data_IF_362413571670
#
_entry.id   IF_362413571670
#
_cell.length_a   1.000
_cell.length_b   1.000
_cell.length_c   1.000
_cell.angle_alpha   90.00
_cell.angle_beta   90.00
_cell.angle_gamma   90.00
#
_symmetry.space_group_name_H-M   'P 1'
#
loop_
_entity.id
_entity.type
_entity.pdbx_description
1 polymer ?
#
# COMPACT_ATOMS: atom_id res chain seq x y z
N UNK A 1 8.55 -0.47 17.17
CA UNK A 1 8.19 0.76 16.40
C UNK A 1 8.21 -0.05 14.67
N UNK A 2 6.96 0.00 14.36
CA UNK A 2 7.33 -1.01 12.68
C UNK A 2 6.91 0.76 12.21
N UNK A 3 7.75 0.61 11.54
CA UNK A 3 8.19 1.56 10.17
C UNK A 3 7.29 0.84 8.49
N UNK A 4 6.55 1.58 8.27
CA UNK A 4 6.11 0.87 6.95
C UNK A 4 6.53 2.34 5.79
N UNK A 5 6.82 1.82 4.98
CA UNK A 5 7.50 2.57 3.77
C UNK A 5 6.56 3.00 2.91
N UNK A 6 6.79 4.17 2.49
CA UNK A 6 5.73 4.60 1.42
C UNK A 6 6.63 4.80 0.11
N UNK A 7 6.43 4.11 -1.19
CA UNK A 7 7.15 4.78 -2.29
C UNK A 7 5.86 4.59 -3.25
N UNK A 8 6.33 6.09 -3.70
CA UNK A 8 5.52 6.53 -4.79
C UNK A 8 6.33 6.06 -6.42
N UNK A 9 5.44 5.76 -7.01
CA UNK A 9 5.80 5.19 -8.55
C UNK A 9 4.80 5.84 -9.56
N UNK A 10 4.48 6.92 -9.30
CA UNK A 10 3.22 8.09 -9.66
C UNK A 10 3.75 9.22 -10.30
N UNK A 11 3.50 9.80 -11.32
CA UNK A 11 3.35 10.97 -11.71
C UNK A 11 3.41 12.25 -10.77
N UNK A 12 2.53 12.14 -9.83
CA UNK A 12 2.56 12.88 -8.53
C UNK A 12 3.16 12.58 -7.62
N UNK A 13 4.49 13.75 -7.61
CA UNK A 13 5.22 13.10 -6.35
C UNK A 13 4.88 13.86 -4.68
N UNK A 14 3.55 14.16 -4.71
CA UNK A 14 3.21 14.67 -3.44
C UNK A 14 2.39 13.83 -2.63
N UNK A 15 2.19 12.44 -3.62
CA UNK A 15 0.90 11.44 -3.23
C UNK A 15 1.22 11.49 -1.77
N UNK A 16 3.17 10.11 -1.89
CA UNK A 16 3.55 9.88 -0.64
C UNK A 16 3.24 10.64 0.42
N UNK A 17 4.02 11.76 0.36
CA UNK A 17 3.64 12.66 1.88
C UNK A 17 2.26 12.88 2.61
N UNK A 18 1.40 12.59 1.34
CA UNK A 18 0.13 12.85 1.14
C UNK A 18 -0.42 11.49 2.14
N UNK A 19 -0.21 10.50 1.82
CA UNK A 19 -0.71 9.45 1.99
C UNK A 19 0.30 9.00 3.54
N UNK A 20 1.11 9.63 3.92
CA UNK A 20 1.85 9.40 5.10
C UNK A 20 0.73 9.80 5.90
N UNK A 21 0.75 11.25 5.74
CA UNK A 21 0.53 12.31 7.07
C UNK A 21 -1.28 11.71 7.01
N UNK A 22 -2.41 11.38 6.10
CA UNK A 22 -3.33 10.44 6.33
C UNK A 22 -3.40 8.94 6.91
N UNK A 23 -2.20 8.33 6.40
CA UNK A 23 -2.70 7.11 6.99
C UNK A 23 -1.78 7.45 9.14
N UNK A 24 -0.91 8.43 9.22
CA UNK A 24 -0.20 8.06 10.00
C UNK A 24 -1.77 8.94 11.22
N UNK A 25 -2.65 9.92 10.54
CA UNK A 25 -3.57 10.81 11.44
C UNK A 25 -4.63 9.72 12.06
N UNK A 26 -4.96 8.86 11.02
CA UNK A 26 -6.00 7.28 11.24
C UNK A 26 -5.25 6.63 12.12
N UNK A 27 -4.18 6.34 12.16
CA UNK A 27 -3.33 5.21 13.03
C UNK A 27 -3.64 5.86 14.71
N UNK A 28 -2.84 7.20 14.53
CA UNK A 28 -3.54 7.96 16.27
C UNK A 28 -4.75 8.11 16.10
N UNK A 29 -5.91 8.42 15.53
CA UNK A 29 -7.33 7.89 15.90
C UNK A 29 -7.96 7.27 16.73
N UNK A 30 -6.81 5.66 15.86
CA UNK A 30 -7.60 4.70 16.56
C UNK A 30 -6.10 4.24 17.87
N UNK A 31 -5.78 5.59 18.18
CA UNK A 31 -4.71 4.58 19.55
C UNK A 31 -3.68 3.88 19.34
N UNK A 32 -3.20 3.76 18.20
CA UNK A 32 -1.95 3.41 17.51
C UNK A 32 -0.88 3.99 17.33
N UNK A 33 0.33 3.67 18.20
CA UNK A 33 1.09 4.55 19.13
C UNK A 33 2.29 3.56 18.22
N UNK A 34 2.35 2.32 17.97
CA UNK A 34 3.89 1.63 17.86
C UNK A 34 3.77 1.39 15.94
N UNK A 35 3.26 1.93 15.51
CA UNK A 35 2.93 2.35 13.74
C UNK A 35 2.99 3.38 13.37
N UNK A 36 4.23 3.86 12.50
CA UNK A 36 4.01 4.66 11.46
C UNK A 36 4.42 4.72 10.15
N UNK A 37 3.99 5.49 9.64
CA UNK A 37 4.29 5.23 8.19
C UNK A 37 5.22 6.25 7.68
N UNK A 38 5.94 6.24 6.48
CA UNK A 38 7.04 7.25 6.12
C UNK A 38 7.25 6.87 4.80
N UNK A 39 6.78 8.34 3.87
CA UNK A 39 7.43 8.52 2.44
C UNK A 39 8.84 8.11 2.30
N UNK A 40 9.08 8.14 1.33
CA UNK A 40 10.85 7.71 0.66
C UNK A 40 10.49 8.32 -0.81
N UNK A 41 11.32 8.72 -0.83
CA UNK A 41 11.52 9.64 -2.37
C UNK A 41 12.45 8.40 -3.42
N UNK A 42 12.87 7.82 -3.60
CA UNK A 42 13.21 6.81 -3.85
C UNK A 42 13.10 5.37 -3.59
N UNK A 43 13.27 3.87 -4.05
CA UNK A 43 13.65 2.93 -3.80
C UNK A 43 15.09 2.78 -3.15
N UNK A 44 15.26 3.21 -1.82
CA UNK A 44 16.69 3.13 -0.65
C UNK A 44 17.21 2.00 -1.19
N UNK A 45 18.86 2.08 -1.66
CA UNK A 45 19.12 0.37 -2.03
C UNK A 45 19.15 -0.22 -0.68
N UNK A 46 18.93 0.38 0.16
CA UNK A 46 18.75 -0.22 1.49
C UNK A 46 17.39 -0.56 2.19
N UNK A 47 16.59 -0.54 1.20
CA UNK A 47 15.10 -1.66 1.55
C UNK A 47 15.38 -2.87 1.37
N UNK A 48 16.31 -3.19 2.22
CA UNK A 48 16.70 -4.81 2.16
C UNK A 48 15.12 -5.55 2.00
N UNK A 49 15.31 -6.75 1.75
CA UNK A 49 13.77 -7.61 1.79
C UNK A 49 12.49 -7.89 2.75
N UNK A 50 13.57 -7.20 4.18
CA UNK A 50 13.06 -6.93 5.52
C UNK A 50 11.66 -5.61 5.46
N UNK A 51 11.85 -4.79 4.97
CA UNK A 51 11.05 -3.69 5.25
C UNK A 51 9.66 -3.44 4.75
N UNK A 52 8.01 -3.45 5.40
CA UNK A 52 7.04 -3.51 5.01
C UNK A 52 6.75 -2.09 4.43
N UNK A 53 6.54 -2.52 3.25
CA UNK A 53 6.38 -1.53 1.76
C UNK A 53 4.66 -1.18 1.43
N UNK A 54 4.60 -0.54 1.11
CA UNK A 54 3.18 0.12 0.70
C UNK A 54 3.69 0.90 -0.94
N UNK A 55 3.36 0.38 -1.79
CA UNK A 55 3.55 1.12 -3.47
C UNK A 55 2.08 1.78 -3.57
N UNK A 56 2.28 3.14 -4.12
CA UNK A 56 1.89 3.96 -4.69
C UNK A 56 1.90 3.73 -6.12
N UNK A 57 0.77 4.28 -6.86
CA UNK A 57 1.35 3.62 -8.22
C UNK A 57 -0.07 3.79 -9.21
N UNK A 58 0.32 4.06 -10.21
CA UNK A 58 -0.77 4.33 -11.76
C UNK A 58 -1.99 2.59 -11.63
N UNK A 59 -3.08 3.27 -12.66
CA UNK A 59 -4.03 2.03 -12.79
C UNK A 59 -3.33 1.20 -13.73
N UNK A 60 -2.12 1.41 -14.30
CA UNK A 60 -1.41 0.57 -15.24
C UNK A 60 -0.87 -0.21 -14.67
N UNK A 61 -0.59 -0.79 -13.68
CA UNK A 61 -0.24 -1.67 -12.61
C UNK A 61 -1.69 -2.68 -12.88
N UNK A 62 -2.75 -2.10 -13.13
CA UNK A 62 -3.98 -2.99 -13.44
C UNK A 62 -4.12 -3.37 -15.04
N UNK A 63 -3.25 -3.60 -15.45
CA UNK A 63 -3.08 -3.87 -17.34
C UNK A 63 -2.60 -5.32 -17.44
N UNK A 64 -3.98 -6.51 -18.52
CA UNK A 64 -3.38 -7.28 -18.41
C UNK A 64 -2.18 -8.25 -18.72
N UNK A 65 -1.66 -7.01 -19.41
CA UNK A 65 0.26 -7.30 -20.05
C UNK A 65 1.33 -7.39 -19.06
N UNK A 66 0.82 -6.86 -17.73
CA UNK A 66 1.72 -7.10 -16.27
C UNK A 66 1.01 -8.41 -16.16
N UNK A 67 1.18 -9.62 -16.01
CA UNK A 67 1.72 -11.07 -15.46
C UNK A 67 2.00 -9.62 -14.17
N UNK A 68 0.84 -11.05 -13.05
CA UNK A 68 1.12 -10.09 -11.64
C UNK A 68 2.60 -10.39 -10.88
N UNK A 69 3.45 -11.05 -11.13
CA UNK A 69 4.91 -11.30 -10.92
C UNK A 69 5.64 -9.99 -11.58
N UNK A 70 5.35 -10.19 -12.42
CA UNK A 70 6.34 -8.40 -12.82
C UNK A 70 6.06 -7.50 -12.06
N UNK A 71 4.84 -7.25 -11.24
CA UNK A 71 4.78 -6.18 -10.49
C UNK A 71 5.63 -5.88 -9.75
N UNK A 72 5.89 -6.85 -8.75
CA UNK A 72 6.68 -7.15 -7.78
C UNK A 72 7.95 -6.83 -8.32
N UNK A 73 8.39 -7.50 -9.42
CA UNK A 73 9.68 -7.39 -9.98
C UNK A 73 10.01 -6.08 -10.69
N UNK A 74 9.13 -5.42 -11.06
CA UNK A 74 8.65 -3.97 -11.41
C UNK A 74 9.18 -3.10 -10.54
N UNK A 75 8.59 -2.83 -9.47
CA UNK A 75 8.30 -2.05 -8.82
C UNK A 75 9.49 -2.07 -7.40
N UNK A 76 9.58 -3.25 -7.19
CA UNK A 76 10.17 -3.45 -5.56
C UNK A 76 10.71 -5.03 -5.43
N UNK A 77 11.24 -5.78 -6.74
CA UNK A 77 12.28 -7.14 -6.46
C UNK A 77 12.57 -7.06 -5.33
N UNK A 78 13.06 -6.53 -4.67
CA UNK A 78 13.76 -6.61 -3.09
C UNK A 78 13.00 -6.54 -2.03
N UNK A 79 11.96 -5.94 -1.67
CA UNK A 79 10.86 -5.64 -1.03
C UNK A 79 9.63 -6.35 -1.16
N UNK A 80 9.15 -6.72 0.39
CA UNK A 80 7.67 -7.34 0.87
C UNK A 80 6.91 -5.73 0.65
N UNK A 81 6.01 -6.77 -0.56
CA UNK A 81 5.05 -5.00 -0.53
C UNK A 81 3.74 -5.97 0.19
N UNK A 82 3.14 -5.06 0.97
CA UNK A 82 2.39 -5.19 2.54
C UNK A 82 0.53 -5.18 1.16
N UNK A 83 0.81 -3.72 0.45
CA UNK A 83 -0.53 -3.30 -0.12
C UNK A 83 -0.10 -2.87 -1.26
N UNK A 84 -1.19 -1.89 -2.03
CA UNK A 84 -0.79 -1.37 -3.30
C UNK A 84 -1.85 -0.39 -3.24
N UNK A 85 -1.83 1.34 -3.04
CA UNK A 85 -2.40 2.18 -3.31
C UNK A 85 -2.72 3.06 -5.09
N UNK A 86 -3.96 2.48 -5.62
CA UNK A 86 -3.88 3.11 -6.86
C UNK A 86 -5.02 4.40 -6.84
N UNK A 87 -4.17 5.38 -6.55
CA UNK A 87 -4.93 6.90 -6.13
C UNK A 87 -5.79 6.95 -7.66
N UNK A 88 -5.47 7.13 -8.82
CA UNK A 88 -6.58 7.05 -10.00
C UNK A 88 -7.85 6.79 -9.61
N UNK A 89 -8.69 7.44 -9.63
CA UNK A 89 -10.44 7.07 -10.21
C UNK A 89 -10.84 6.10 -11.46
N UNK A 90 -10.55 4.87 -11.02
CA UNK A 90 -10.96 4.02 -12.32
C UNK A 90 -12.79 3.23 -12.31
N UNK A 91 -13.17 3.73 -13.76
CA UNK A 91 -14.30 3.14 -13.57
C UNK A 91 -14.84 1.51 -13.79
N UNK A 92 -13.71 0.99 -14.39
CA UNK A 92 -14.49 -0.96 -14.13
C UNK A 92 -13.58 -1.42 -13.26
N UNK A 93 -13.23 -0.34 -11.40
CA UNK A 93 -12.09 -1.29 -10.65
C UNK A 93 -12.67 -2.70 -10.62
N UNK A 94 -13.95 -2.88 -9.86
CA UNK A 94 -14.03 -4.30 -10.03
C UNK A 94 -13.93 -5.47 -11.34
N UNK A 95 -14.25 -4.99 -12.43
CA UNK A 95 -13.85 -6.27 -13.24
C UNK A 95 -12.89 -6.69 -13.64
N UNK A 96 -11.81 -5.47 -13.24
CA UNK A 96 -10.21 -5.70 -13.64
C UNK A 96 -9.29 -6.35 -12.06
N UNK A 97 -10.04 -6.67 -11.48
CA UNK A 97 -9.87 -7.04 -10.12
C UNK A 97 -10.40 -9.06 -9.84
N UNK A 98 -11.23 -9.61 -10.69
CA UNK A 98 -11.66 -11.04 -10.82
C UNK A 98 -9.88 -11.46 -11.18
N UNK A 99 -9.71 -11.21 -11.75
CA UNK A 99 -7.99 -12.00 -11.86
C UNK A 99 -6.76 -11.62 -11.02
N UNK A 100 -7.05 -10.40 -10.13
CA UNK A 100 -6.06 -10.22 -9.21
C UNK A 100 -6.28 -11.09 -8.01
N UNK A 101 -7.15 -11.80 -7.70
CA UNK A 101 -7.74 -12.15 -6.35
C UNK A 101 -6.67 -13.55 -5.79
N UNK A 102 -5.62 -13.72 -7.20
CA UNK A 102 -4.89 -15.01 -7.28
C UNK A 102 -3.34 -14.83 -6.89
N UNK A 103 -3.02 -13.53 -6.25
CA UNK A 103 -1.97 -12.93 -6.81
C UNK A 103 -1.28 -12.47 -5.12
N UNK A 104 -0.07 -12.60 -5.10
CA UNK A 104 0.32 -12.51 -3.46
C UNK A 104 0.64 -11.49 -3.44
N UNK A 105 0.30 -10.31 -3.95
CA UNK A 105 0.08 -9.02 -3.64
C UNK A 105 -1.29 -8.95 -2.57
N UNK A 106 -1.95 -8.73 -1.85
CA UNK A 106 -2.93 -9.11 -0.79
C UNK A 106 -3.68 -8.07 -0.71
N UNK A 107 -3.28 -6.55 -1.06
CA UNK A 107 -4.66 -5.85 -1.23
C UNK A 107 -4.05 -4.65 -1.84
N UNK A 108 -5.22 -4.39 -2.36
CA UNK A 108 -5.30 -3.15 -3.27
C UNK A 108 -6.53 -2.15 -3.24
N UNK A 109 -5.86 -0.82 -2.59
CA UNK A 109 -6.53 -0.07 -2.03
C UNK A 109 -6.92 1.09 -3.24
N UNK A 110 -8.53 1.76 -3.22
CA UNK A 110 -8.48 2.77 -4.09
C UNK A 110 -9.31 3.75 -3.46
N UNK A 111 -8.67 4.68 -3.13
CA UNK A 111 -9.78 6.08 -2.25
C UNK A 111 -11.17 6.16 -2.54
N UNK A 112 -11.20 5.75 -3.87
CA UNK A 112 -12.56 6.48 -4.78
C UNK A 112 -13.74 5.16 -4.42
N UNK A 113 -12.96 3.75 -3.85
CA UNK A 113 -14.18 2.66 -3.96
C UNK A 113 -14.60 2.25 -2.03
N UNK A 114 -12.95 2.38 -1.63
CA UNK A 114 -12.99 1.76 -0.41
C UNK A 114 -12.31 2.85 0.38
N UNK A 115 -13.15 3.03 2.39
CA UNK A 115 -12.47 4.14 3.02
C UNK A 115 -10.87 3.40 2.86
N UNK A 116 -10.55 4.49 4.18
CA UNK A 116 -8.95 4.38 4.08
C UNK A 116 -8.31 3.50 5.56
N UNK A 117 -9.53 3.26 6.76
CA UNK A 117 -9.48 2.33 7.40
C UNK A 117 -9.72 0.86 7.13
N UNK A 118 -10.09 0.36 5.58
CA UNK A 118 -9.56 -0.83 5.32
C UNK A 118 -8.44 -1.00 4.80
N UNK A 119 -7.60 -0.11 4.23
CA UNK A 119 -6.63 -0.26 4.49
C UNK A 119 -5.36 -0.34 5.16
N UNK A 120 -6.01 0.69 7.13
CA UNK A 120 -5.21 0.40 7.67
C UNK A 120 -5.38 -0.86 8.58
N UNK A 121 -7.00 -1.42 8.77
CA UNK A 121 -6.89 -2.80 9.22
C UNK A 121 -6.20 -4.10 8.63
N UNK A 122 -6.02 -4.21 6.82
CA UNK A 122 -4.78 -4.56 6.61
C UNK A 122 -3.46 -4.77 6.63
N UNK A 123 -3.05 -3.64 6.56
CA UNK A 123 -1.60 -3.29 7.09
C UNK A 123 -1.35 -3.09 8.56
N UNK A 124 -2.36 -3.49 9.50
CA UNK A 124 -2.24 -4.25 10.70
C UNK A 124 -2.04 -5.50 11.02
N UNK A 125 -3.20 -6.05 10.32
CA UNK A 125 -2.98 -7.55 9.85
C UNK A 125 -1.78 -8.30 9.56
N UNK A 126 -0.95 -8.15 8.36
CA UNK A 126 -0.01 -7.84 8.15
C UNK A 126 1.22 -8.13 8.93
N UNK A 127 1.42 -6.85 9.81
CA UNK A 127 2.21 -6.84 11.05
C UNK A 127 2.21 -7.18 12.62
N UNK A 128 0.81 -8.63 12.46
CA UNK A 128 0.69 -9.19 13.85
C UNK A 128 0.67 -8.18 14.59
N UNK A 129 -0.61 -7.42 14.65
CA UNK A 129 -0.61 -6.31 15.93
C UNK A 129 -2.13 -6.46 15.77
N UNK A 130 -2.57 -7.14 16.79
CA UNK A 130 -3.96 -7.49 17.60
C UNK A 130 -4.60 -5.93 17.86
N UNK A 131 -5.59 -5.82 17.16
CA UNK A 131 -6.20 -3.94 17.19
C UNK A 131 -7.63 -5.03 18.58
N UNK A 132 -6.95 -4.70 19.64
CA UNK A 132 -8.00 -4.79 20.71
C UNK A 132 -8.93 -3.61 20.57
N UNK A 133 -10.12 -3.94 19.55
CA UNK A 133 -10.71 -3.14 19.28
C UNK A 133 -11.41 -2.99 20.54
N UNK A 134 -11.44 -2.26 21.70
CA UNK A 134 -12.02 -1.30 22.62
C UNK A 134 -13.54 -0.85 21.47
N UNK A 135 -14.39 -1.42 21.49
CA UNK A 135 -15.69 -1.15 21.27
C UNK A 135 -16.36 -0.27 22.30
#
# INVERSE_FOLDING_TARGET
>A
MNTIFLLNKTKDPTLSEWYERKINDELRALGIKDVHCKAVSSEPMALEITHPLVLICSSSILRDTYSYQSAEQVYAPHAKILAIIVHEKVKFFRHRFTNLQFSPLRFIYNPHRMPLRELIFHLLSQLDIDLEVRR
#
